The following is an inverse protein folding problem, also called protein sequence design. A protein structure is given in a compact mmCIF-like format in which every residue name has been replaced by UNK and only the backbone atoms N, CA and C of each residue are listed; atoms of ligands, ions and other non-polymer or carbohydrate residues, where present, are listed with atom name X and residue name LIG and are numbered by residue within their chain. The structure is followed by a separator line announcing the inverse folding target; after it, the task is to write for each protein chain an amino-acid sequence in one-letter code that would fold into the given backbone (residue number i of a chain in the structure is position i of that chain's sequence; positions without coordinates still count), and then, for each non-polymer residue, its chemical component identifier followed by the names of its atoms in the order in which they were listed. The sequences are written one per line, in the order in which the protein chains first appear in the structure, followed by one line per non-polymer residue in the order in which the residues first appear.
data_IF_029733242203
#
_entry.id   IF_029733242203
#
_cell.length_a   1.000
_cell.length_b   1.000
_cell.length_c   1.000
_cell.angle_alpha   90.00
_cell.angle_beta   90.00
_cell.angle_gamma   90.00
#
_symmetry.space_group_name_H-M   'P 1'
#
loop_
_entity.id
_entity.type
_entity.pdbx_description
1 polymer ?
#
# COMPACT_ATOMS: atom_id res chain seq x y z
N UNK A 1 0.70 -3.38 -42.05
CA UNK A 1 0.36 -2.74 -41.11
C UNK A 1 1.00 -2.47 -39.83
N UNK A 2 1.89 -1.30 -39.86
CA UNK A 2 2.59 -1.48 -38.77
C UNK A 2 1.81 -0.55 -37.08
N UNK A 3 1.74 -1.71 -36.22
CA UNK A 3 1.53 -1.36 -35.21
C UNK A 3 2.08 -0.70 -33.98
N UNK A 4 2.20 0.58 -33.96
CA UNK A 4 3.09 1.64 -33.05
C UNK A 4 3.51 0.87 -31.62
N UNK A 5 4.41 0.25 -31.02
CA UNK A 5 4.87 0.66 -29.75
C UNK A 5 4.49 1.37 -28.91
N UNK A 6 3.47 2.47 -29.05
CA UNK A 6 3.40 2.93 -27.78
C UNK A 6 4.47 3.08 -26.53
N UNK A 7 5.70 3.43 -26.27
CA UNK A 7 6.40 3.26 -25.36
C UNK A 7 5.49 3.78 -23.97
N UNK A 8 5.00 3.63 -22.98
CA UNK A 8 4.01 3.86 -22.20
C UNK A 8 5.46 4.51 -20.76
N UNK A 9 5.76 5.76 -21.51
CA UNK A 9 6.49 6.64 -20.56
C UNK A 9 4.93 7.41 -19.76
N UNK A 10 5.51 7.77 -18.25
CA UNK A 10 4.90 8.62 -17.56
C UNK A 10 4.14 9.58 -18.46
N UNK A 11 2.68 9.61 -18.56
CA UNK A 11 2.40 10.23 -20.05
C UNK A 11 1.54 11.56 -18.99
N UNK A 12 0.93 12.69 -19.12
CA UNK A 12 0.21 13.79 -18.98
C UNK A 12 -0.85 13.38 -17.94
N UNK A 13 -1.70 12.56 -18.14
CA UNK A 13 -2.62 11.71 -17.98
C UNK A 13 -2.82 10.96 -15.98
N UNK A 14 -0.93 10.66 -16.12
CA UNK A 14 -0.22 10.31 -14.77
C UNK A 14 0.08 11.80 -13.55
N UNK A 15 0.02 12.97 -14.33
CA UNK A 15 0.94 14.06 -13.09
C UNK A 15 -0.15 13.91 -12.23
N UNK A 16 -1.37 13.94 -12.67
CA UNK A 16 -2.37 14.59 -11.42
C UNK A 16 -2.71 13.96 -10.90
N UNK A 17 -2.52 12.61 -10.82
CA UNK A 17 -2.62 11.50 -9.90
C UNK A 17 -1.42 11.35 -8.82
N UNK A 18 -0.15 11.30 -9.63
CA UNK A 18 1.42 11.24 -8.52
C UNK A 18 1.06 12.67 -8.12
N UNK A 19 0.95 13.82 -7.98
CA UNK A 19 0.58 14.57 -7.38
C UNK A 19 0.13 14.65 -6.03
N UNK A 20 -1.23 13.93 -6.31
CA UNK A 20 -1.79 13.55 -4.98
C UNK A 20 -1.29 12.57 -4.66
N UNK A 21 -0.85 11.45 -4.46
CA UNK A 21 -0.01 10.47 -3.98
C UNK A 21 0.74 10.90 -3.10
N UNK A 22 2.02 12.02 -3.53
CA UNK A 22 2.97 13.32 -2.99
C UNK A 22 2.39 13.74 -2.16
N UNK A 23 0.98 13.99 -2.47
CA UNK A 23 0.62 14.98 -1.17
C UNK A 23 -0.07 14.64 -0.26
N UNK A 24 -0.51 12.96 0.09
CA UNK A 24 -1.23 12.17 0.71
C UNK A 24 -0.62 12.16 2.53
N UNK A 25 -1.21 12.40 3.63
CA UNK A 25 -0.37 13.06 4.48
C UNK A 25 -1.03 11.90 5.39
N UNK A 26 -2.03 11.30 5.51
CA UNK A 26 -3.00 10.21 6.09
C UNK A 26 -3.34 8.56 4.97
N UNK A 27 -3.71 7.72 5.71
CA UNK A 27 -4.12 6.44 5.32
C UNK A 27 -5.27 6.50 4.34
N UNK A 28 -6.15 7.45 4.40
CA UNK A 28 -7.39 7.66 3.81
C UNK A 28 -6.95 8.37 2.53
N UNK A 29 -5.91 9.50 2.46
CA UNK A 29 -5.88 10.44 1.29
C UNK A 29 -4.89 9.58 0.69
N UNK A 30 -3.62 8.78 1.22
CA UNK A 30 -2.78 7.79 0.45
C UNK A 30 -3.83 6.42 -0.30
N UNK A 31 -4.58 5.99 0.39
CA UNK A 31 -5.17 5.21 -0.87
C UNK A 31 -5.94 5.83 -1.40
N UNK A 32 -6.88 7.05 -1.85
CA UNK A 32 -7.04 7.54 -2.70
C UNK A 32 -6.44 7.45 -3.43
N UNK A 33 -5.37 8.21 -3.69
CA UNK A 33 -4.86 8.47 -4.86
C UNK A 33 -3.84 7.10 -5.11
N UNK A 34 -3.45 6.18 -4.65
CA UNK A 34 -2.91 5.00 -4.96
C UNK A 34 -4.39 4.35 -6.13
N UNK A 35 -5.33 4.57 -5.80
CA UNK A 35 -6.43 4.27 -6.80
C UNK A 35 -6.57 5.05 -7.77
N UNK A 36 -6.43 6.34 -7.65
CA UNK A 36 -6.18 7.36 -8.97
C UNK A 36 -5.01 6.86 -9.77
N UNK A 37 -3.89 6.53 -9.30
CA UNK A 37 -2.66 6.21 -10.32
C UNK A 37 -2.92 4.65 -10.78
N UNK A 38 -3.84 3.88 -10.00
CA UNK A 38 -3.61 2.50 -10.45
C UNK A 38 -4.90 2.45 -11.65
N UNK A 39 -5.85 3.77 -11.45
CA UNK A 39 -6.94 3.61 -12.54
C UNK A 39 -6.54 4.02 -13.47
N UNK A 40 -5.71 5.07 -13.56
CA UNK A 40 -4.67 5.80 -14.81
C UNK A 40 -3.85 4.96 -15.33
N UNK A 41 -2.55 4.12 -14.50
CA UNK A 41 -2.20 3.39 -15.30
C UNK A 41 -2.47 2.03 -16.22
N UNK A 42 -3.80 1.53 -15.09
CA UNK A 42 -4.19 -0.22 -15.78
C UNK A 42 -5.63 0.38 -15.56
N UNK A 43 -6.15 0.95 -16.31
CA UNK A 43 -7.84 0.90 -16.22
C UNK A 43 -8.79 -0.14 -15.92
N UNK A 44 -9.89 -0.19 -15.13
CA UNK A 44 -10.85 -1.55 -15.41
C UNK A 44 -9.82 -2.62 -14.22
N UNK A 45 -8.81 -2.23 -13.43
CA UNK A 45 -8.03 -3.14 -12.63
C UNK A 45 -9.17 -2.60 -11.20
N UNK A 46 -9.11 -3.67 -10.54
CA UNK A 46 -9.06 -4.24 -9.15
C UNK A 46 -8.04 -4.05 -7.90
N UNK A 47 -8.03 -2.82 -6.78
CA UNK A 47 -7.33 -2.52 -6.44
C UNK A 47 -7.01 -3.09 -4.54
N UNK A 48 -6.13 -3.44 -4.00
CA UNK A 48 -6.02 -3.69 -2.43
C UNK A 48 -4.47 -2.88 -2.28
N UNK A 49 -4.76 -2.58 -0.74
CA UNK A 49 -3.87 -1.96 -0.03
C UNK A 49 -3.41 -2.88 1.30
N UNK A 50 -2.95 -3.46 1.81
CA UNK A 50 -2.40 -3.53 3.16
C UNK A 50 -1.01 -3.17 3.55
N UNK A 51 -1.22 -2.30 4.68
CA UNK A 51 -0.08 -1.67 5.07
C UNK A 51 -0.25 -2.17 6.57
N UNK A 52 1.60 -2.41 6.96
CA UNK A 52 1.68 -2.60 8.44
C UNK A 52 2.90 -1.65 8.54
N UNK A 53 3.11 -0.58 8.72
CA UNK A 53 3.89 0.62 8.51
C UNK A 53 4.81 0.01 10.49
N UNK A 54 3.49 -0.02 11.53
CA UNK A 54 4.39 -0.17 12.68
C UNK A 54 4.19 -1.21 13.23
N UNK A 55 4.57 -2.61 13.98
CA UNK A 55 4.25 -3.89 14.38
C UNK A 55 3.03 -3.85 15.32
N UNK A 56 3.22 -2.66 16.16
CA UNK A 56 2.13 -1.91 17.52
C UNK A 56 0.79 -2.21 16.72
N UNK A 57 0.73 -1.20 15.31
CA UNK A 57 -0.70 -1.04 14.77
C UNK A 57 -1.23 -2.00 14.31
N UNK A 58 -2.74 -1.81 14.24
CA UNK A 58 -3.35 -3.24 13.58
C UNK A 58 -2.59 -2.72 11.79
N UNK A 59 -2.95 -3.80 11.19
CA UNK A 59 -2.81 -4.24 10.23
C UNK A 59 -4.03 -3.59 9.24
N UNK A 60 -3.88 -2.60 8.39
CA UNK A 60 -4.66 -1.77 7.89
C UNK A 60 -4.94 -2.47 6.55
N UNK A 61 -5.96 -2.56 5.79
CA UNK A 61 -6.20 -3.60 4.89
C UNK A 61 -7.60 -2.43 3.82
N UNK A 62 -7.26 -1.92 2.76
CA UNK A 62 -8.14 -1.29 2.17
C UNK A 62 -8.53 -2.01 0.42
N UNK A 63 -9.69 -2.42 -0.09
CA UNK A 63 -9.73 -2.85 -1.27
C UNK A 63 -11.07 -1.81 -2.08
N UNK A 64 -11.07 -1.87 -3.38
CA UNK A 64 -12.07 -1.09 -4.44
C UNK A 64 -13.17 -1.64 -3.77
N UNK A 65 -13.81 -2.94 -3.44
CA UNK A 65 -15.29 -3.43 -2.85
C UNK A 65 -14.61 -3.44 -1.41
N UNK A 66 -15.35 -3.83 -0.86
CA UNK A 66 -15.41 -5.05 0.21
C UNK A 66 -15.17 -6.37 -0.04
N UNK A 67 -14.34 -6.57 0.49
CA UNK A 67 -14.30 -8.41 0.37
C UNK A 67 -14.34 -8.71 1.80
N UNK A 68 -14.87 -10.11 2.00
CA UNK A 68 -14.92 -10.53 3.38
C UNK A 68 -13.67 -10.77 4.21
N UNK A 69 -14.11 -10.30 5.31
CA UNK A 69 -12.80 -10.69 6.45
C UNK A 69 -12.76 -11.89 6.60
N UNK A 70 -11.01 -12.18 6.16
CA UNK A 70 -10.60 -13.18 6.22
C UNK A 70 -9.17 -13.62 6.13
N UNK A 71 -8.39 -14.79 7.03
CA UNK A 71 -7.40 -15.22 6.46
C UNK A 71 -7.71 -15.94 5.38
N UNK A 72 -6.67 -15.89 4.18
CA UNK A 72 -6.17 -16.98 3.43
C UNK A 72 -5.04 -17.79 3.35
N UNK A 73 -4.97 -18.74 3.29
CA UNK A 73 -3.49 -19.73 3.43
C UNK A 73 -2.47 -18.84 2.77
N UNK A 74 -1.77 -18.16 3.66
CA UNK A 74 -0.57 -17.55 2.68
C UNK A 74 0.59 -18.00 2.60
N UNK A 75 0.52 -19.37 3.28
CA UNK A 75 1.75 -20.46 2.61
C UNK A 75 2.27 -20.69 1.33
N UNK A 76 1.49 -20.15 0.45
CA UNK A 76 2.01 -20.07 -1.20
C UNK A 76 2.86 -18.71 -1.41
N UNK A 77 2.65 -18.10 -0.76
CA UNK A 77 3.01 -16.58 -1.34
C UNK A 77 4.33 -16.59 -0.30
N UNK A 78 4.21 -17.27 1.27
CA UNK A 78 5.10 -16.92 1.96
C UNK A 78 6.41 -18.12 1.29
N UNK A 79 6.60 -19.09 1.26
CA UNK A 79 7.58 -19.90 0.49
C UNK A 79 7.94 -18.96 -0.46
N UNK A 80 7.17 -18.52 -1.57
CA UNK A 80 7.89 -17.73 -2.48
C UNK A 80 8.65 -16.75 -2.31
N UNK A 81 8.42 -15.69 -1.57
CA UNK A 81 9.24 -14.73 -0.41
C UNK A 81 10.17 -15.34 0.39
N UNK A 82 10.34 -16.53 0.74
CA UNK A 82 11.38 -16.92 1.35
C UNK A 82 12.53 -17.38 0.46
N UNK A 83 11.71 -17.91 -0.49
CA UNK A 83 12.85 -18.18 -1.82
C UNK A 83 13.61 -17.21 -2.80
N UNK A 84 12.45 -16.14 -2.79
CA UNK A 84 12.80 -15.21 -3.93
C UNK A 84 12.81 -13.79 -3.11
N UNK A 85 13.91 -13.48 -1.83
CA UNK A 85 13.73 -12.48 -0.35
C UNK A 85 14.23 -11.00 -1.38
N UNK A 86 12.82 -10.37 -0.98
CA UNK A 86 12.66 -8.94 -1.30
C UNK A 86 12.10 -8.62 -2.45
N UNK A 87 11.47 -9.85 -3.21
CA UNK A 87 10.97 -9.35 -4.70
C UNK A 87 9.74 -8.27 -4.26
N UNK A 88 9.82 -7.35 -5.19
CA UNK A 88 9.27 -6.24 -5.59
C UNK A 88 7.63 -6.76 -5.99
N UNK A 89 8.13 -6.98 -7.29
CA UNK A 89 6.75 -6.82 -8.28
C UNK A 89 6.64 -8.49 -8.36
N UNK A 90 5.37 -9.21 -8.07
CA UNK A 90 5.21 -10.52 -8.33
C UNK A 90 3.61 -10.82 -8.95
N UNK A 91 3.71 -12.00 -9.73
CA UNK A 91 2.06 -12.27 -10.05
C UNK A 91 1.84 -13.43 -9.61
N UNK A 92 0.46 -13.48 -10.06
CA UNK A 92 0.01 -15.24 -9.59
C UNK A 92 0.16 -16.27 -10.16
N UNK A 93 1.05 -15.79 -11.27
CA UNK A 93 1.39 -16.92 -12.31
C UNK A 93 3.16 -17.50 -11.76
N UNK A 94 4.08 -16.56 -11.20
CA UNK A 94 4.95 -16.47 -10.30
C UNK A 94 4.54 -17.89 -9.17
N UNK A 95 3.63 -17.61 -8.54
CA UNK A 95 3.52 -18.21 -7.04
C UNK A 95 2.63 -19.51 -7.65
N UNK A 96 2.22 -19.37 -8.64
CA UNK A 96 1.09 -20.17 -9.25
C UNK A 96 1.14 -20.60 -10.66
N UNK A 97 2.31 -21.34 -10.84
CA UNK A 97 2.39 -21.69 -12.44
C UNK A 97 1.23 -21.87 -13.44
N UNK A 98 0.33 -23.09 -12.61
CA UNK A 98 -0.69 -24.24 -13.02
C UNK A 98 -1.84 -23.17 -12.56
N UNK A 99 -2.57 -23.01 -13.34
CA UNK A 99 -4.02 -21.91 -13.29
C UNK A 99 -5.04 -23.18 -12.89
N UNK A 100 -5.01 -24.45 -12.63
CA UNK A 100 -5.52 -25.12 -12.21
C UNK A 100 -5.46 -25.12 -10.34
N UNK A 101 -3.73 -24.83 -10.01
CA UNK A 101 -3.64 -24.33 -8.92
C UNK A 101 -3.70 -23.36 -8.32
N UNK A 102 -3.87 -22.45 -8.82
CA UNK A 102 -4.51 -20.90 -8.70
C UNK A 102 -5.75 -21.01 -7.81
N UNK A 103 -6.79 -21.79 -8.88
CA UNK A 103 -8.13 -21.93 -8.95
C UNK A 103 -8.47 -22.43 -7.35
N UNK A 104 -7.65 -23.57 -6.89
CA UNK A 104 -8.02 -24.50 -5.85
C UNK A 104 -7.49 -23.41 -5.11
N UNK A 105 -6.71 -22.65 -4.93
CA UNK A 105 -6.16 -21.70 -3.58
C UNK A 105 -7.15 -21.03 -3.13
N UNK A 106 -7.07 -20.94 -1.42
CA UNK A 106 -7.99 -19.87 -0.98
C UNK A 106 -7.82 -18.38 -1.33
N UNK A 107 -6.62 -17.83 -2.01
CA UNK A 107 -6.48 -16.39 -3.06
C UNK A 107 -7.45 -16.22 -3.87
N UNK A 108 -7.28 -17.42 -4.38
CA UNK A 108 -8.47 -17.38 -5.70
C UNK A 108 -9.62 -17.89 -5.03
N UNK A 109 -10.28 -18.57 -4.09
CA UNK A 109 -11.15 -18.44 -4.04
C UNK A 109 -12.40 -17.34 -3.28
N UNK A 110 -11.71 -16.86 -2.39
CA UNK A 110 -11.70 -16.38 -1.27
C UNK A 110 -11.71 -14.47 -1.72
N UNK A 111 -10.70 -14.39 -2.54
CA UNK A 111 -10.36 -12.77 -3.07
C UNK A 111 -10.96 -12.48 -4.21
N UNK A 112 -9.81 -13.38 -5.34
CA UNK A 112 -10.37 -12.84 -6.82
C UNK A 112 -11.87 -13.35 -7.66
N UNK A 113 -12.44 -14.76 -7.00
CA UNK A 113 -13.30 -15.56 -7.65
C UNK A 113 -14.90 -14.58 -7.12
N UNK A 114 -14.70 -14.28 -6.36
CA UNK A 114 -16.01 -13.07 -6.00
C UNK A 114 -16.39 -11.79 -6.91
N UNK A 115 -14.24 -11.54 -7.41
CA UNK A 115 -14.74 -9.90 -7.74
C UNK A 115 -14.45 -9.94 -9.06
N UNK A 116 -14.60 -11.69 -9.70
CA UNK A 116 -14.54 -11.71 -11.07
C UNK A 116 -13.01 -11.62 -11.29
N UNK A 117 -12.25 -12.12 -10.92
CA UNK A 117 -10.65 -11.79 -11.28
C UNK A 117 -10.12 -12.90 -11.79
N UNK A 118 -8.96 -12.69 -12.78
CA UNK A 118 -8.35 -13.88 -13.10
C UNK A 118 -6.89 -13.50 -13.01
N UNK A 119 -6.27 -12.76 -13.09
CA UNK A 119 -4.69 -12.07 -12.85
C UNK A 119 -4.72 -11.03 -11.67
N UNK A 120 -3.74 -11.49 -11.51
CA UNK A 120 -3.40 -10.34 -9.82
C UNK A 120 -1.64 -10.28 -10.34
N UNK A 121 -1.54 -9.15 -9.74
CA UNK A 121 0.11 -9.06 -9.34
C UNK A 121 0.00 -8.22 -7.80
N UNK A 122 0.92 -8.61 -7.16
CA UNK A 122 1.53 -8.23 -6.11
C UNK A 122 2.34 -7.18 -5.76
N UNK A 123 2.34 -5.24 -5.30
CA UNK A 123 3.60 -4.81 -4.89
C UNK A 123 4.21 -4.75 -3.97
N UNK A 124 5.61 -5.44 -3.44
CA UNK A 124 5.57 -5.69 -1.91
C UNK A 124 6.68 -4.43 -1.84
N UNK A 125 6.07 -3.95 -0.80
CA UNK A 125 7.21 -2.70 -0.47
C UNK A 125 7.70 -2.90 1.15
N UNK A 126 9.13 -3.11 0.75
CA UNK A 126 10.16 -3.77 2.49
C UNK A 126 11.18 -2.62 2.97
N UNK A 127 10.79 -2.43 4.27
CA UNK A 127 12.04 -2.06 5.50
C UNK A 127 12.52 -2.80 5.82
N UNK A 128 13.84 -3.03 5.19
CA UNK A 128 15.34 -4.16 5.42
C UNK A 128 14.50 -5.32 5.02
N UNK A 129 14.39 -6.33 6.15
CA UNK A 129 13.75 -8.03 5.88
C UNK A 129 12.20 -7.96 6.05
N UNK A 130 11.24 -6.61 6.74
CA UNK A 130 10.04 -6.70 6.65
C UNK A 130 9.51 -6.02 5.84
N UNK A 131 7.98 -6.61 5.31
CA UNK A 131 6.98 -6.48 4.56
C UNK A 131 6.54 -4.92 5.15
N UNK A 132 6.33 -3.83 5.22
CA UNK A 132 5.81 -3.10 5.15
C UNK A 132 4.43 -2.03 4.50
N UNK A 133 4.36 -2.87 3.42
CA UNK A 133 2.50 -2.98 2.49
C UNK A 133 2.73 -3.79 1.70
N UNK A 134 1.73 -3.81 0.91
CA UNK A 134 1.12 -4.73 -0.19
C UNK A 134 0.66 -3.33 -1.26
N UNK A 135 0.86 -3.62 -2.36
CA UNK A 135 -0.44 -2.75 -2.86
C UNK A 135 -1.06 -4.46 -3.69
N UNK A 136 -2.14 -4.68 -4.23
CA UNK A 136 -2.63 -5.98 -5.02
C UNK A 136 -3.26 -5.11 -6.04
N UNK A 137 -2.67 -5.46 -7.61
CA UNK A 137 -3.89 -5.16 -8.81
C UNK A 137 -4.25 -6.09 -9.18
N UNK A 138 -5.51 -6.37 -9.11
CA UNK A 138 -6.27 -7.44 -10.14
C UNK A 138 -6.80 -7.08 -11.16
N UNK A 139 -7.18 -8.09 -12.24
CA UNK A 139 -8.22 -7.89 -13.60
C UNK A 139 -8.45 -9.47 -13.88
N UNK A 140 -9.61 -8.79 -15.08
CA UNK A 140 -10.58 -9.98 -14.72
C UNK A 140 -9.76 -10.66 -16.53
N UNK A 141 -10.45 -12.31 -16.70
CA UNK A 141 -10.19 -12.41 -17.70
C UNK A 141 -10.39 -12.10 -19.04
N UNK A 142 -11.23 -11.23 -19.45
CA UNK A 142 -11.13 -10.59 -20.56
C UNK A 142 -9.99 -9.48 -20.70
N UNK A 143 -9.68 -8.98 -20.15
CA UNK A 143 -8.37 -7.90 -20.33
C UNK A 143 -6.83 -8.43 -20.12
N UNK A 144 -6.92 -9.84 -20.36
CA UNK A 144 -5.53 -10.59 -19.72
C UNK A 144 -4.47 -10.36 -18.66
N UNK A 145 -3.74 -11.03 -18.91
CA UNK A 145 -2.51 -10.52 -18.02
C UNK A 145 -1.38 -9.74 -18.39
N UNK A 146 -0.43 -9.42 -17.62
CA UNK A 146 0.28 -8.40 -17.03
C UNK A 146 0.75 -8.13 -18.78
N UNK A 147 0.96 -7.50 -19.55
CA UNK A 147 1.53 -7.26 -20.47
C UNK A 147 3.22 -6.71 -20.05
N UNK A 148 4.63 -7.26 -21.05
CA UNK A 148 5.76 -6.44 -21.00
C UNK A 148 5.48 -5.22 -20.44
N UNK A 149 4.90 -4.63 -20.99
CA UNK A 149 4.91 -2.75 -21.34
C UNK A 149 4.37 -2.20 -20.15
N UNK A 150 3.11 -3.06 -19.58
CA UNK A 150 2.41 -3.16 -18.33
C UNK A 150 3.19 -3.21 -16.88
N UNK A 151 4.04 -4.07 -17.16
CA UNK A 151 5.29 -4.59 -16.09
C UNK A 151 6.45 -3.71 -15.89
N UNK A 152 6.72 -3.19 -17.31
CA UNK A 152 7.79 -1.62 -16.95
C UNK A 152 6.82 -0.46 -16.54
N UNK A 153 5.81 -0.21 -16.64
CA UNK A 153 5.29 0.84 -16.23
C UNK A 153 4.66 0.72 -14.95
N UNK A 154 4.19 -0.55 -13.98
CA UNK A 154 4.48 -0.61 -13.29
C UNK A 154 5.86 -0.47 -12.18
N UNK A 155 6.89 -1.39 -13.15
CA UNK A 155 8.53 -0.92 -12.46
C UNK A 155 8.61 0.78 -12.13
N UNK A 156 8.12 1.44 -13.11
CA UNK A 156 8.16 2.41 -12.91
C UNK A 156 7.81 3.56 -11.97
N UNK A 157 6.50 3.20 -11.26
CA UNK A 157 5.68 3.99 -10.55
C UNK A 157 5.70 3.29 -9.02
N UNK A 158 6.50 2.11 -9.18
CA UNK A 158 6.72 1.72 -7.96
C UNK A 158 7.90 2.36 -6.87
N UNK A 159 8.74 3.08 -7.38
CA UNK A 159 9.38 4.20 -6.37
C UNK A 159 8.82 4.96 -6.41
N UNK A 160 7.65 5.68 -6.69
CA UNK A 160 6.97 6.90 -6.55
C UNK A 160 5.79 6.39 -5.14
N UNK A 161 5.50 4.82 -5.46
CA UNK A 161 4.45 4.55 -3.99
C UNK A 161 5.23 4.10 -3.21
N UNK A 162 6.52 3.61 -3.03
CA UNK A 162 7.60 3.65 -2.03
C UNK A 162 7.90 4.74 -1.28
N UNK A 163 7.96 5.75 -2.00
CA UNK A 163 7.92 7.21 -1.30
C UNK A 163 6.63 8.09 -0.68
N UNK A 164 6.31 7.22 -1.04
CA UNK A 164 4.48 7.92 -0.59
C UNK A 164 4.25 7.38 0.94
N UNK A 165 4.74 5.87 0.78
CA UNK A 165 4.35 5.14 1.61
C UNK A 165 5.17 5.28 3.46
N UNK A 166 6.64 5.64 2.47
CA UNK A 166 7.57 5.73 3.72
C UNK A 166 7.37 6.89 4.09
N UNK A 167 6.54 8.06 3.58
CA UNK A 167 6.79 9.46 3.81
C UNK A 167 5.46 9.18 4.77
N UNK A 168 4.31 8.43 4.34
CA UNK A 168 3.27 8.32 5.72
C UNK A 168 3.72 7.56 6.79
N UNK A 169 4.35 6.38 6.99
CA UNK A 169 5.33 5.69 7.92
C UNK A 169 5.85 6.67 8.85
N UNK A 170 6.88 8.07 8.23
CA UNK A 170 7.49 8.82 9.14
C UNK A 170 6.82 9.92 9.66
N UNK A 171 5.76 10.34 9.02
CA UNK A 171 4.56 10.91 9.89
C UNK A 171 3.78 10.57 10.86
N UNK A 172 3.68 8.86 11.06
CA UNK A 172 2.88 8.10 11.76
C UNK A 172 3.52 8.25 13.01
N UNK A 173 5.00 7.76 12.84
CA UNK A 173 5.59 7.93 13.77
C UNK A 173 6.25 9.16 14.25
N UNK A 174 6.07 10.31 13.98
CA UNK A 174 5.96 11.29 14.80
C UNK A 174 4.71 11.63 15.31
N UNK A 175 3.76 11.30 14.64
CA UNK A 175 2.28 11.51 15.59
C UNK A 175 2.34 10.79 16.49
N UNK A 176 2.70 9.61 16.38
CA UNK A 176 2.76 8.54 17.81
C UNK A 176 3.45 9.12 18.68
N UNK A 177 4.96 9.63 18.56
CA UNK A 177 5.63 9.91 19.76
C UNK A 177 5.48 11.38 19.86
N UNK A 178 5.05 12.01 19.57
CA UNK A 178 4.08 13.46 19.70
C UNK A 178 2.79 12.98 20.94
N UNK A 179 2.26 12.49 20.36
CA UNK A 179 1.01 11.69 21.30
C UNK A 179 1.34 10.89 22.38
N UNK A 180 2.20 10.12 22.87
CA UNK A 180 2.71 9.53 23.66
C UNK A 180 3.53 10.59 24.78
N UNK A 181 4.39 11.71 24.14
CA UNK A 181 4.88 12.90 25.10
C UNK A 181 3.74 13.56 25.33
N UNK A 182 2.74 13.90 24.92
CA UNK A 182 1.85 14.83 25.39
C UNK A 182 1.03 14.21 26.31
N UNK A 183 0.50 12.55 26.09
CA UNK A 183 0.01 11.86 27.12
C UNK A 183 1.54 12.18 28.56
N UNK A 184 1.89 11.59 28.49
CA UNK A 184 3.39 11.26 29.90
C UNK A 184 3.44 13.30 30.23
N UNK A 185 3.48 14.18 29.65
CA UNK A 185 3.44 15.25 30.32
C UNK A 185 2.17 15.80 30.96
N UNK A 186 1.21 15.44 30.46
CA UNK A 186 -0.22 15.30 31.21
C UNK A 186 -0.55 14.31 32.07
N UNK A 187 0.48 13.45 32.42
CA UNK A 187 0.45 12.48 34.04
C UNK A 187 1.32 13.18 34.48
N UNK A 188 1.96 13.50 34.50
CA UNK A 188 3.92 14.14 35.33
C UNK A 188 2.99 14.59 36.76
N UNK A 189 3.58 13.67 37.81
CA UNK A 189 3.13 14.24 38.98
C UNK A 189 3.46 15.55 39.46
N UNK A 190 4.20 15.90 38.44
CA UNK A 190 5.14 17.61 39.35
C UNK A 190 4.25 18.67 38.15
N UNK A 191 3.85 19.66 38.59
CA UNK A 191 3.35 21.17 38.19
C UNK A 191 4.46 21.12 36.82
N UNK A 192 3.55 20.88 35.96
CA UNK A 192 3.93 21.75 34.61
C UNK A 192 3.83 22.62 34.03
N UNK A 193 4.38 24.00 33.50
CA UNK A 193 3.81 24.78 32.25
C UNK A 193 4.77 24.90 31.44
N UNK A 194 3.87 25.27 30.32
CA UNK A 194 5.33 25.83 29.04
C UNK A 194 4.65 26.88 28.47
N UNK A 195 5.39 27.85 28.76
CA UNK A 195 4.92 29.33 28.09
C UNK A 195 5.73 29.60 26.61
N UNK A 196 5.76 30.27 25.86
CA UNK A 196 6.10 30.78 25.14
C UNK A 196 6.82 31.90 25.52
N UNK A 197 7.96 32.20 24.47
CA UNK A 197 9.24 33.39 23.95
C UNK A 197 8.73 34.73 25.08
N UNK A 198 7.37 35.13 25.03
CA UNK A 198 6.92 36.45 25.68
C UNK A 198 6.21 35.45 26.62
N UNK A 199 6.31 34.77 27.65
CA UNK A 199 5.71 34.39 28.75
C UNK A 199 3.98 34.17 28.65
N UNK A 200 3.53 34.50 27.04
CA UNK A 200 1.77 33.27 27.05
C UNK A 200 1.85 32.20 27.40
N UNK A 201 1.01 31.14 28.03
CA UNK A 201 0.46 30.14 28.12
C UNK A 201 0.48 29.59 27.15
N UNK A 202 1.05 28.21 27.27
CA UNK A 202 0.79 27.47 26.02
C UNK A 202 0.20 26.25 26.73
N UNK A 203 1.10 25.83 27.66
CA UNK A 203 -0.13 24.53 28.34
C UNK A 203 0.40 24.54 29.56
N UNK A 204 -0.62 23.65 30.47
CA UNK A 204 -0.39 23.12 31.91
C UNK A 204 -0.93 21.84 32.16
N UNK A 205 -0.43 21.23 32.82
CA UNK A 205 -0.74 19.86 33.13
C UNK A 205 -1.63 19.95 34.27
N UNK A 206 -1.67 18.35 34.87
CA UNK A 206 -3.18 18.55 35.80
C UNK A 206 -2.48 18.87 37.08
N UNK A 207 -1.30 18.79 37.55
CA UNK A 207 -0.73 18.92 38.87
C UNK A 207 -0.25 20.65 38.92
N UNK A 208 -0.70 21.23 38.04
CA UNK A 208 0.03 22.81 37.68
C UNK A 208 -1.09 23.34 37.71
#
# INVERSE_FOLDING_TARGET
MNTSAKTLTIGSGMEKPLLKLHAAMDTTALWRAVQLVVKAALPGSFVGLTLQHNPIQPLITKWTRSIPDGSFDSTPLTKYLDSHPRSRLVRSSDIFPERAKLVRSDFYRQYMAPQRRAHAIGLFFWRGRRLIGVIVIMRTAEQGEFTSAQMKLLRSLYPQFQTALRRLGSLERERSARGAFEEFIRRLPLPTILLRWNLKLVYQNQAA
#
